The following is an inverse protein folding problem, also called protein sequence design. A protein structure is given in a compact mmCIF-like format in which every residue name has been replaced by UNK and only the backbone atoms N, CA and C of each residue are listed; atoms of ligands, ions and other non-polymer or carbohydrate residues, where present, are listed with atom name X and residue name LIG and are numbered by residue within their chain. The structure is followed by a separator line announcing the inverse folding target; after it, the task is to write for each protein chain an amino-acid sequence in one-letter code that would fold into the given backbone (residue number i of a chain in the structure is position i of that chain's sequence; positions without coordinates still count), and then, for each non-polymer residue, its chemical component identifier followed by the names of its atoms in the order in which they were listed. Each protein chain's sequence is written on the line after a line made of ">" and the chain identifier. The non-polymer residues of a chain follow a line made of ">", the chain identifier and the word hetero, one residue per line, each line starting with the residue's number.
data_IF_578404114782
#
_entry.id   IF_578404114782
#
_cell.length_a   1.000
_cell.length_b   1.000
_cell.length_c   1.000
_cell.angle_alpha   90.00
_cell.angle_beta   90.00
_cell.angle_gamma   90.00
#
_symmetry.space_group_name_H-M   'P 1'
#
loop_
_entity.id
_entity.type
_entity.pdbx_description
1 polymer ?
#
# COMPACT_ATOMS: atom_id res chain seq x y z
N UNK A 1 23.77 -1.31 -16.72
CA UNK A 1 22.78 -0.52 -16.16
C UNK A 1 22.86 0.51 -16.77
N UNK A 2 21.86 1.46 -17.58
CA UNK A 2 21.87 2.52 -17.53
C UNK A 2 21.66 3.50 -16.07
N UNK A 3 22.65 4.13 -15.44
CA UNK A 3 22.60 4.82 -14.50
C UNK A 3 21.28 5.88 -14.34
N UNK A 4 21.14 6.71 -12.84
CA UNK A 4 19.99 7.37 -12.31
C UNK A 4 19.99 8.53 -13.35
N UNK A 5 18.65 7.89 -13.37
CA UNK A 5 17.98 9.53 -14.38
C UNK A 5 17.70 11.02 -13.80
N UNK A 6 18.00 11.85 -14.92
CA UNK A 6 17.17 12.86 -14.23
C UNK A 6 16.16 13.40 -13.67
N UNK A 7 15.80 14.02 -13.18
CA UNK A 7 14.31 14.41 -12.67
C UNK A 7 13.20 14.61 -13.44
N UNK A 8 12.22 13.62 -13.79
CA UNK A 8 11.70 14.57 -14.56
C UNK A 8 10.27 15.68 -14.48
N UNK A 9 9.97 16.91 -15.01
CA UNK A 9 8.63 17.79 -14.19
C UNK A 9 7.55 17.27 -14.94
N UNK A 10 7.27 16.71 -15.39
CA UNK A 10 5.86 16.01 -15.66
C UNK A 10 5.54 14.21 -15.62
N UNK A 11 4.59 13.84 -15.48
CA UNK A 11 4.30 12.70 -15.65
C UNK A 11 4.69 12.34 -17.11
N UNK A 12 6.03 10.82 -17.70
CA UNK A 12 6.01 11.02 -19.13
C UNK A 12 5.11 8.98 -19.24
N UNK A 13 4.54 8.94 -20.54
CA UNK A 13 4.10 7.76 -20.68
C UNK A 13 5.14 5.97 -19.97
N UNK A 14 6.65 6.29 -19.92
CA UNK A 14 6.97 5.31 -19.02
C UNK A 14 6.58 5.08 -17.20
N UNK A 15 6.61 6.50 -16.52
CA UNK A 15 5.78 6.41 -15.33
C UNK A 15 4.40 6.08 -15.40
N UNK A 16 3.25 6.34 -16.49
CA UNK A 16 1.76 5.90 -16.40
C UNK A 16 2.07 3.89 -16.44
N UNK A 17 2.77 3.65 -17.61
CA UNK A 17 3.21 2.22 -17.74
C UNK A 17 3.53 1.72 -16.69
N UNK A 18 4.65 2.34 -16.14
CA UNK A 18 5.57 1.73 -14.74
C UNK A 18 4.12 1.72 -13.80
N UNK A 19 3.09 2.59 -13.20
CA UNK A 19 2.48 2.75 -12.03
C UNK A 19 1.12 1.41 -12.31
N UNK A 20 1.14 1.65 -13.43
CA UNK A 20 0.21 0.42 -14.00
C UNK A 20 0.68 -0.95 -13.99
N UNK A 21 1.65 -1.26 -14.45
CA UNK A 21 1.64 -2.70 -15.14
C UNK A 21 2.53 -3.20 -13.52
N UNK A 22 3.48 -2.12 -13.16
CA UNK A 22 4.42 -2.94 -11.78
C UNK A 22 3.46 -2.90 -10.51
N UNK A 23 3.00 -1.69 -10.66
CA UNK A 23 2.54 -1.06 -9.02
C UNK A 23 0.99 -1.51 -9.37
N UNK A 24 0.25 -1.63 -10.38
CA UNK A 24 -1.47 -2.35 -9.94
C UNK A 24 -1.10 -3.39 -10.29
N UNK A 25 -1.14 -3.90 -11.96
CA UNK A 25 -1.24 -5.39 -12.01
C UNK A 25 -0.18 -6.13 -11.17
N UNK A 26 1.25 -5.90 -11.04
CA UNK A 26 2.04 -6.66 -10.26
C UNK A 26 1.55 -6.92 -9.07
N UNK A 27 1.25 -5.89 -8.02
CA UNK A 27 0.61 -5.80 -6.86
C UNK A 27 -0.38 -6.50 -6.06
N UNK A 28 -1.75 -6.00 -7.27
CA UNK A 28 -3.32 -7.00 -7.27
C UNK A 28 -2.66 -8.72 -6.95
N UNK A 29 -1.49 -9.15 -8.35
CA UNK A 29 -1.45 -10.62 -8.43
C UNK A 29 -0.24 -10.74 -7.24
N UNK A 30 0.52 -10.26 -6.74
CA UNK A 30 1.18 -11.18 -5.20
C UNK A 30 0.14 -10.20 -4.27
N UNK A 31 -0.46 -9.43 -3.81
CA UNK A 31 -1.37 -9.82 -2.93
C UNK A 31 -2.46 -10.69 -2.89
N UNK A 32 -3.12 -10.68 -4.47
CA UNK A 32 -3.76 -12.53 -4.44
C UNK A 32 -3.23 -13.78 -3.71
N UNK A 33 -2.68 -13.84 -4.32
CA UNK A 33 -1.33 -15.03 -3.76
C UNK A 33 -0.95 -14.96 -2.52
N UNK A 34 -0.59 -14.02 -1.73
CA UNK A 34 -0.19 -13.86 -0.50
C UNK A 34 -1.16 -14.26 0.66
N UNK A 35 -2.87 -13.54 0.22
CA UNK A 35 -3.65 -13.23 0.88
C UNK A 35 -4.86 -15.00 0.70
N UNK A 36 -4.78 -15.15 -0.62
CA UNK A 36 -5.31 -16.67 -0.69
C UNK A 36 -4.09 -18.03 -0.31
N UNK A 37 -3.09 -17.28 -0.18
CA UNK A 37 -2.01 -18.66 0.85
C UNK A 37 -1.50 -18.70 2.12
N UNK A 38 -1.87 -17.33 2.85
CA UNK A 38 -2.60 -17.25 4.15
C UNK A 38 -4.20 -17.79 4.73
N UNK A 39 -5.03 -17.50 3.67
CA UNK A 39 -6.44 -17.90 3.89
C UNK A 39 -6.10 -19.42 3.61
N UNK A 40 -5.57 -19.85 2.68
CA UNK A 40 -5.40 -21.41 2.95
C UNK A 40 -5.13 -22.07 3.97
N UNK A 41 -4.18 -21.27 4.47
CA UNK A 41 -2.92 -22.17 6.35
C UNK A 41 -4.40 -21.56 7.30
N UNK A 42 -4.60 -20.74 7.24
CA UNK A 42 -5.56 -20.52 8.16
C UNK A 42 -6.90 -21.38 8.39
N UNK A 43 -7.44 -21.81 6.89
CA UNK A 43 -8.90 -21.97 7.13
C UNK A 43 -9.19 -23.32 6.07
N UNK A 44 -8.15 -24.15 5.53
CA UNK A 44 -8.19 -25.36 5.09
C UNK A 44 -8.40 -26.47 6.11
N UNK A 45 -7.44 -26.26 7.00
CA UNK A 45 -7.05 -27.13 8.23
C UNK A 45 -8.04 -27.04 9.08
N UNK A 46 -8.55 -26.11 9.41
CA UNK A 46 -9.90 -25.79 10.85
C UNK A 46 -10.79 -26.96 10.64
N UNK A 47 -10.95 -27.11 12.20
CA UNK A 47 -11.91 -27.71 12.69
C UNK A 47 -12.98 -27.11 13.47
N UNK A 48 -13.15 -25.95 12.94
CA UNK A 48 -14.57 -24.79 13.38
C UNK A 48 -14.70 -23.85 12.16
N UNK A 49 -16.00 -23.88 12.44
CA UNK A 49 -16.65 -23.07 11.28
C UNK A 49 -16.13 -21.81 11.40
N UNK A 50 -16.12 -21.17 10.13
CA UNK A 50 -16.05 -20.08 9.57
C UNK A 50 -17.09 -19.36 9.47
N UNK A 51 -16.84 -18.06 10.05
CA UNK A 51 -18.46 -17.31 10.43
C UNK A 51 -18.13 -15.89 10.01
N UNK A 52 -18.89 -14.93 9.39
CA UNK A 52 -18.78 -13.66 9.18
C UNK A 52 -18.61 -12.62 10.30
N UNK A 53 -18.75 -13.01 11.30
CA UNK A 53 -18.90 -11.68 12.42
C UNK A 53 -18.05 -12.68 13.77
N UNK A 54 -18.83 -14.18 13.96
CA UNK A 54 -18.22 -14.32 14.92
C UNK A 54 -16.44 -14.86 15.11
N UNK A 55 -16.20 -14.62 16.42
CA UNK A 55 -14.83 -15.05 16.74
C UNK A 55 -15.09 -16.84 16.73
N UNK A 56 -13.91 -17.26 16.81
CA UNK A 56 -12.47 -16.66 16.91
C UNK A 56 -11.98 -16.73 15.14
N UNK A 57 -12.54 -17.36 14.08
CA UNK A 57 -12.29 -16.99 12.71
C UNK A 57 -13.75 -16.21 11.76
N UNK A 58 -13.34 -14.76 12.23
CA UNK A 58 -14.34 -13.82 11.52
C UNK A 58 -13.67 -13.66 10.24
N UNK A 59 -14.37 -13.60 9.15
CA UNK A 59 -14.13 -12.51 7.73
C UNK A 59 -14.06 -11.52 7.95
N UNK A 60 -15.15 -10.81 8.75
CA UNK A 60 -15.04 -9.45 8.86
C UNK A 60 -14.46 -8.87 9.63
N UNK A 61 -13.55 -9.63 10.99
CA UNK A 61 -12.68 -9.12 11.49
C UNK A 61 -11.03 -9.32 10.81
N UNK A 62 -10.82 -10.41 9.86
CA UNK A 62 -9.97 -10.58 9.22
C UNK A 62 -9.61 -9.85 8.51
N UNK A 63 -10.64 -9.28 7.14
CA UNK A 63 -10.25 -8.55 6.42
C UNK A 63 -10.20 -7.11 6.90
N UNK A 64 -10.77 -6.66 7.94
CA UNK A 64 -10.30 -5.35 8.73
C UNK A 64 -8.42 -5.44 9.26
N UNK A 65 -8.36 -6.62 9.55
CA UNK A 65 -6.39 -6.74 9.80
C UNK A 65 -5.84 -6.85 8.68
N UNK A 66 -6.35 -7.75 7.72
CA UNK A 66 -5.71 -7.36 6.25
C UNK A 66 -5.49 -5.89 5.76
N UNK A 67 -6.35 -5.03 5.79
CA UNK A 67 -6.05 -3.34 5.71
C UNK A 67 -5.15 -2.96 6.68
N UNK A 68 -5.31 -3.15 7.92
CA UNK A 68 -4.08 -2.50 8.51
C UNK A 68 -2.87 -2.93 8.25
N UNK A 69 -2.40 -4.52 7.98
CA UNK A 69 -1.03 -5.38 7.87
C UNK A 69 -0.54 -4.18 6.02
N UNK A 70 -1.57 -4.63 5.47
CA UNK A 70 -1.27 -4.64 3.88
C UNK A 70 -0.84 -2.85 3.70
N UNK A 71 -1.76 -1.87 3.97
CA UNK A 71 -0.89 -0.99 4.16
C UNK A 71 0.32 -0.22 5.00
N UNK A 72 0.64 -0.99 5.46
CA UNK A 72 1.81 -1.12 6.51
C UNK A 72 2.96 -1.50 5.71
N UNK A 73 2.63 -2.99 5.03
CA UNK A 73 3.70 -3.45 3.92
C UNK A 73 3.56 -2.39 3.12
N UNK A 74 2.72 -2.31 2.34
CA UNK A 74 2.48 -1.33 0.86
C UNK A 74 3.29 -0.21 0.93
N UNK A 75 3.41 0.86 2.03
CA UNK A 75 4.10 1.53 3.04
C UNK A 75 5.06 1.79 2.85
N UNK A 76 5.85 0.62 3.22
CA UNK A 76 7.51 0.55 3.03
C UNK A 76 8.32 -0.05 1.81
N UNK A 77 7.38 -1.47 1.43
CA UNK A 77 7.86 -2.05 0.12
C UNK A 77 8.04 -1.38 -0.75
N UNK A 78 6.55 -0.55 -1.00
CA UNK A 78 6.72 0.20 -2.34
C UNK A 78 7.98 1.73 -2.58
N UNK A 79 7.85 1.90 -1.47
CA UNK A 79 9.36 3.02 -1.21
C UNK A 79 10.54 2.63 -1.56
N UNK A 80 10.59 0.96 -0.68
CA UNK A 80 11.92 0.39 -0.55
C UNK A 80 12.22 -0.14 -2.95
N UNK A 81 11.01 -0.63 -3.34
CA UNK A 81 10.73 -1.44 -4.47
C UNK A 81 10.86 0.45 -5.48
N UNK A 82 10.41 1.64 -5.58
CA UNK A 82 11.01 2.73 -6.22
C UNK A 82 12.03 3.51 -5.68
N UNK A 83 12.81 3.41 -4.55
CA UNK A 83 14.04 3.41 -4.22
C UNK A 83 15.23 2.60 -5.33
N UNK A 84 14.83 1.25 -5.79
CA UNK A 84 15.50 0.50 -6.03
C UNK A 84 15.71 0.45 -7.83
N UNK A 85 14.23 0.72 -8.06
CA UNK A 85 14.26 1.15 -9.75
C UNK A 85 14.57 2.99 -10.31
N UNK A 86 14.47 3.43 -9.47
CA UNK A 86 15.17 4.67 -9.61
C UNK A 86 16.43 4.64 -9.73
N UNK A 87 17.16 3.48 -8.65
CA UNK A 87 18.50 3.80 -8.74
C UNK A 87 19.86 2.89 -9.98
N UNK A 88 18.52 1.77 -10.50
CA UNK A 88 18.26 1.49 -11.56
C UNK A 88 18.38 2.36 -13.18
N UNK A 89 17.93 3.15 -13.10
CA UNK A 89 17.57 4.18 -14.15
C UNK A 89 16.07 3.53 -14.88
N UNK A 90 15.15 2.49 -14.32
CA UNK A 90 14.10 2.03 -14.74
C UNK A 90 13.18 3.34 -14.97
N UNK A 91 13.39 3.92 -13.94
CA UNK A 91 11.88 5.02 -13.84
C UNK A 91 12.68 6.32 -13.47
N UNK A 92 12.37 7.32 -14.03
CA UNK A 92 12.90 8.89 -13.53
C UNK A 92 11.97 8.90 -11.98
N UNK A 93 12.89 9.94 -11.14
CA UNK A 93 12.08 10.42 -10.12
C UNK A 93 11.47 11.75 -10.89
N UNK A 94 10.02 11.99 -10.29
CA UNK A 94 9.42 13.22 -10.47
C UNK A 94 9.20 14.91 -9.48
N UNK A 95 9.08 15.62 -10.25
CA UNK A 95 8.98 16.91 -9.66
C UNK A 95 7.52 16.84 -8.94
N UNK A 96 7.11 17.36 -7.85
CA UNK A 96 5.89 17.93 -7.48
C UNK A 96 5.54 19.11 -8.33
N UNK A 97 4.09 19.21 -8.71
CA UNK A 97 3.51 20.08 -9.76
C UNK A 97 3.48 21.63 -8.98
N UNK A 98 3.63 22.53 -9.39
CA UNK A 98 4.03 23.61 -8.43
C UNK A 98 3.01 24.31 -8.33
N UNK A 99 1.11 24.08 -8.34
CA UNK A 99 0.40 24.43 -8.11
C UNK A 99 -0.51 23.29 -6.69
N UNK A 100 0.47 22.70 -6.18
CA UNK A 100 -0.15 21.63 -5.18
C UNK A 100 -0.27 22.39 -4.10
N UNK A 101 -1.56 21.89 -3.47
CA UNK A 101 -1.66 22.46 -2.16
C UNK A 101 -1.32 22.05 -1.25
N UNK A 102 -1.61 22.74 -0.13
CA UNK A 102 -0.61 22.07 1.63
C UNK A 102 -0.76 20.77 2.19
N UNK A 103 -2.39 19.96 1.91
CA UNK A 103 -2.43 19.05 1.87
C UNK A 103 -1.92 17.61 1.18
N UNK A 104 -1.64 17.94 -0.27
CA UNK A 104 -0.85 17.02 -0.92
C UNK A 104 0.39 16.90 -0.25
N UNK A 105 1.20 18.55 -0.19
CA UNK A 105 2.76 18.71 0.12
C UNK A 105 2.71 17.85 1.51
N UNK A 106 1.80 18.33 2.31
CA UNK A 106 2.09 17.55 3.57
C UNK A 106 2.21 15.57 3.27
N UNK A 107 1.14 15.60 2.50
CA UNK A 107 0.93 14.20 2.65
C UNK A 107 1.86 13.31 1.83
N UNK A 108 2.67 13.84 0.49
CA UNK A 108 3.87 13.50 0.57
C UNK A 108 4.92 13.45 1.03
N UNK A 109 5.17 14.22 2.02
CA UNK A 109 6.40 14.48 3.13
C UNK A 109 7.35 15.92 2.71
N UNK A 110 7.25 16.23 2.03
CA UNK A 110 7.62 17.51 1.41
C UNK A 110 8.68 18.97 2.70
N UNK A 111 7.11 18.87 3.55
CA UNK A 111 7.35 19.50 4.42
C UNK A 111 7.85 19.32 5.81
N UNK A 112 8.44 17.48 5.33
CA UNK A 112 9.23 16.93 6.71
C UNK A 112 10.82 16.69 6.48
N UNK A 113 11.05 17.35 5.26
CA UNK A 113 12.87 17.46 4.31
C UNK A 113 13.41 18.09 5.50
N UNK A 114 14.13 17.67 6.52
CA UNK A 114 15.13 18.49 7.68
C UNK A 114 15.94 17.80 8.26
N UNK A 115 16.98 18.49 8.84
CA UNK A 115 18.19 17.80 9.22
C UNK A 115 17.89 17.30 10.60
N UNK A 116 17.92 15.99 11.05
CA UNK A 116 18.09 15.88 12.27
C UNK A 116 18.93 15.75 13.34
N UNK A 117 18.82 15.70 14.58
CA UNK A 117 20.40 16.44 14.84
C UNK A 117 20.21 15.29 16.02
N UNK A 118 19.77 14.35 16.49
CA UNK A 118 19.30 13.25 17.61
C UNK A 118 18.97 12.33 17.24
N UNK A 119 19.62 11.34 17.63
CA UNK A 119 18.30 9.38 17.64
C UNK A 119 17.13 9.68 17.93
N UNK A 120 16.57 10.49 19.21
CA UNK A 120 15.10 10.61 19.53
C UNK A 120 14.12 11.39 18.50
N UNK A 121 15.35 12.08 18.40
CA UNK A 121 14.00 13.23 16.72
C UNK A 121 14.04 12.34 16.09
N UNK A 122 15.04 11.42 15.58
CA UNK A 122 14.79 10.79 14.26
C UNK A 122 13.45 9.28 14.59
N UNK A 123 13.63 8.86 16.20
CA UNK A 123 12.47 8.40 15.93
C UNK A 123 11.59 8.66 16.31
N UNK A 124 11.16 9.83 16.92
CA UNK A 124 10.16 10.65 16.74
C UNK A 124 9.19 11.27 15.14
N UNK A 125 10.18 11.72 14.82
CA UNK A 125 9.95 12.06 13.11
C UNK A 125 9.60 10.74 12.14
N UNK A 126 10.09 9.52 12.52
CA UNK A 126 9.71 8.83 11.92
C UNK A 126 8.57 7.87 12.49
N UNK A 127 8.42 8.07 13.33
CA UNK A 127 6.59 7.57 13.59
C UNK A 127 5.59 8.90 13.27
N UNK A 128 6.22 10.14 13.44
CA UNK A 128 5.14 11.19 12.96
C UNK A 128 5.35 11.18 11.59
N UNK A 129 5.98 10.64 11.05
CA UNK A 129 5.91 10.72 9.73
C UNK A 129 5.09 10.00 8.57
N UNK A 130 5.63 8.19 8.91
CA UNK A 130 4.76 7.33 8.41
C UNK A 130 3.91 7.06 9.00
N UNK A 131 3.79 6.85 10.49
CA UNK A 131 2.40 6.31 10.84
C UNK A 131 0.92 7.56 10.56
N UNK A 132 0.97 8.47 10.65
CA UNK A 132 0.32 9.87 9.92
C UNK A 132 -0.70 9.17 9.08
N UNK A 133 0.74 9.06 7.65
CA UNK A 133 0.37 8.92 6.47
C UNK A 133 -0.35 7.14 5.90
N UNK A 134 -0.05 6.11 6.81
CA UNK A 134 -0.55 4.69 6.65
C UNK A 134 -1.76 4.97 7.63
N UNK A 135 -1.83 5.87 8.50
CA UNK A 135 -3.24 5.72 9.38
C UNK A 135 -4.14 6.29 8.48
N UNK A 136 -4.02 7.64 7.27
CA UNK A 136 -5.09 8.12 6.34
C UNK A 136 -5.17 6.60 5.50
N UNK A 137 -4.28 6.01 5.08
CA UNK A 137 -4.47 5.38 3.88
C UNK A 137 -5.34 4.02 4.68
N UNK A 138 -5.30 3.43 5.91
CA UNK A 138 -5.94 2.53 6.18
C UNK A 138 -7.26 3.01 6.42
N UNK A 139 -7.61 4.20 6.90
CA UNK A 139 -8.79 4.59 6.92
C UNK A 139 -9.44 4.51 5.95
N UNK A 140 -9.06 5.53 4.68
CA UNK A 140 -9.44 5.22 3.36
C UNK A 140 -10.17 3.99 3.01
N UNK A 141 -9.12 3.15 2.70
CA UNK A 141 -8.61 2.02 2.44
C UNK A 141 -10.33 0.68 3.32
N UNK A 142 -10.30 1.36 4.23
CA UNK A 142 -11.44 0.75 5.27
C UNK A 142 -12.41 1.43 4.80
N UNK A 143 -12.36 2.46 4.83
CA UNK A 143 -14.35 3.16 4.34
C UNK A 143 -14.82 2.59 2.80
N UNK A 144 -13.45 2.35 2.01
CA UNK A 144 -13.97 2.17 0.99
C UNK A 144 -14.04 0.34 0.48
N UNK A 145 -13.01 -0.33 0.59
CA UNK A 145 -13.25 -1.48 1.07
C UNK A 145 -14.13 -2.56 1.27
N UNK A 146 -13.88 -1.79 2.85
CA UNK A 146 -14.75 -3.34 3.93
C UNK A 146 -15.90 -3.57 3.88
N UNK A 147 -16.87 -1.86 3.99
CA UNK A 147 -17.82 -2.40 4.15
C UNK A 147 -18.41 -2.94 2.70
N UNK A 148 -18.55 -2.81 1.39
CA UNK A 148 -18.57 -3.19 0.62
C UNK A 148 -18.00 -4.50 0.57
N UNK A 149 -17.40 -5.28 0.94
CA UNK A 149 -17.18 -6.47 1.27
C UNK A 149 -18.01 -7.56 2.16
N UNK A 150 -18.31 -6.58 3.58
CA UNK A 150 -19.62 -7.22 4.56
C UNK A 150 -20.13 -7.14 3.86
N UNK A 151 -20.57 -5.69 3.25
CA UNK A 151 -22.15 -5.87 2.36
C UNK A 151 -22.45 -7.43 1.45
N UNK A 152 -21.31 -7.48 0.77
CA UNK A 152 -21.61 -9.07 0.26
C UNK A 152 -21.35 -10.06 0.56
N UNK A 153 -20.46 -10.18 1.83
CA UNK A 153 -20.56 -11.06 2.40
C UNK A 153 -21.71 -11.10 3.35
N UNK A 154 -22.35 -10.79 3.42
CA UNK A 154 -23.76 -11.25 4.11
C UNK A 154 -24.95 -10.94 3.84
N UNK A 155 -25.13 -10.81 2.23
CA UNK A 155 -26.05 -11.13 1.18
C UNK A 155 -26.05 -12.46 0.59
N UNK A 156 -24.51 -12.80 0.37
CA UNK A 156 -24.67 -14.40 0.27
C UNK A 156 -25.20 -15.06 1.49
N UNK A 157 -24.62 -15.08 2.44
CA UNK A 157 -25.30 -15.39 3.80
C UNK A 157 -26.49 -15.52 3.83
N UNK A 158 -27.07 -14.64 3.43
CA UNK A 158 -28.68 -14.83 3.81
C UNK A 158 -29.24 -15.14 2.76
N UNK A 159 -28.42 -15.14 1.53
CA UNK A 159 -29.49 -16.73 0.53
C UNK A 159 -28.78 -17.55 0.69
N UNK A 160 -28.20 -17.88 1.78
CA UNK A 160 -27.40 -19.54 1.53
C UNK A 160 -26.49 -19.79 0.90
N UNK A 161 -26.19 -19.11 0.17
CA UNK A 161 -24.71 -18.82 -1.22
C UNK A 161 -23.58 -19.62 -0.12
N UNK A 162 -23.21 -20.40 -0.70
CA UNK A 162 -21.34 -21.10 0.08
C UNK A 162 -21.93 -21.51 1.49
N UNK A 163 -23.31 -21.48 2.03
CA UNK A 163 -23.55 -22.14 3.47
C UNK A 163 -22.90 -23.70 3.06
N UNK A 164 -22.33 -23.83 3.89
CA UNK A 164 -21.97 -25.32 4.56
C UNK A 164 -22.53 -25.62 5.61
N UNK A 165 -23.33 -26.42 6.01
CA UNK A 165 -23.83 -26.61 7.43
C UNK A 165 -23.22 -28.04 7.39
N UNK A 166 -22.15 -28.28 7.36
CA UNK A 166 -21.06 -29.28 8.01
C UNK A 166 -20.65 -29.31 8.96
N UNK A 167 -20.02 -30.27 9.61
CA UNK A 167 -19.76 -30.40 11.25
C UNK A 167 -19.89 -29.22 12.30
N UNK A 168 -19.11 -28.22 12.04
CA UNK A 168 -19.06 -26.65 12.81
C UNK A 168 -19.76 -25.97 12.55
N UNK A 169 -20.71 -25.85 11.72
CA UNK A 169 -22.57 -24.91 11.36
C UNK A 169 -21.55 -23.46 11.27
N UNK A 170 -20.84 -23.58 10.01
CA UNK A 170 -20.30 -22.27 9.62
C UNK A 170 -20.68 -21.17 8.67
N UNK A 171 -20.58 -20.11 8.41
CA UNK A 171 -21.21 -19.78 7.66
C UNK A 171 -20.82 -20.05 6.24
N UNK A 172 -19.11 -20.22 5.97
CA UNK A 172 -18.68 -19.99 4.66
C UNK A 172 -17.34 -21.05 4.79
N UNK A 173 -17.42 -22.15 5.05
CA UNK A 173 -17.01 -23.59 4.91
C UNK A 173 -16.18 -23.84 4.01
N UNK A 174 -17.07 -24.15 2.75
CA UNK A 174 -17.29 -24.79 1.26
C UNK A 174 -15.87 -23.70 0.92
N UNK A 175 -14.94 -25.05 0.67
CA UNK A 175 -13.16 -24.84 -0.14
C UNK A 175 -13.47 -24.19 -1.38
N UNK A 176 -13.20 -23.66 -2.31
CA UNK A 176 -12.47 -22.66 -1.80
C UNK A 176 -12.49 -21.02 -1.59
N UNK A 177 -13.81 -21.53 -1.32
CA UNK A 177 -15.04 -19.90 -0.76
C UNK A 177 -14.18 -18.65 -0.21
N UNK A 178 -13.53 -19.29 1.29
CA UNK A 178 -13.21 -18.19 2.32
C UNK A 178 -11.57 -17.61 1.39
N UNK A 179 -11.03 -18.59 0.94
CA UNK A 179 -9.36 -18.44 0.23
C UNK A 179 -9.64 -17.47 -0.78
N UNK A 180 -10.50 -17.88 -2.06
CA UNK A 180 -10.69 -17.22 -3.03
C UNK A 180 -11.31 -15.73 -2.66
N UNK A 181 -12.44 -15.49 -1.59
CA UNK A 181 -12.64 -14.14 -1.14
C UNK A 181 -11.44 -13.21 -0.72
N UNK A 182 -10.55 -13.63 0.39
CA UNK A 182 -9.41 -13.04 1.18
C UNK A 182 -8.42 -12.57 -0.28
N UNK A 183 -8.10 -13.81 -1.38
CA UNK A 183 -7.56 -13.55 -2.41
C UNK A 183 -7.92 -12.38 -3.64
N UNK A 184 -8.93 -12.30 -3.58
CA UNK A 184 -9.62 -11.42 -4.42
C UNK A 184 -9.56 -10.18 -3.56
N UNK A 185 -10.27 -10.09 -2.32
CA UNK A 185 -9.95 -8.63 -1.12
C UNK A 185 -8.21 -7.99 -1.18
N UNK A 186 -7.52 -8.97 -0.94
CA UNK A 186 -6.31 -9.03 -1.16
C UNK A 186 -5.65 -8.14 -2.39
N UNK A 187 -6.27 -8.58 -3.55
CA UNK A 187 -5.97 -7.67 -4.93
C UNK A 187 -6.82 -6.55 -4.81
N UNK A 188 -7.71 -6.36 -4.70
CA UNK A 188 -8.42 -5.53 -4.58
C UNK A 188 -7.83 -4.21 -3.40
N UNK A 189 -7.07 -4.47 -2.10
CA UNK A 189 -6.59 -3.16 -1.84
C UNK A 189 -5.49 -3.14 -1.79
N UNK A 190 -4.98 -4.04 -3.10
CA UNK A 190 -3.17 -3.54 -3.59
C UNK A 190 -3.63 -2.93 -5.07
N UNK A 191 -4.83 -2.58 -5.15
CA UNK A 191 -5.02 -1.34 -6.11
C UNK A 191 -4.90 -0.40 -5.63
N UNK A 192 -4.86 0.40 -4.50
CA UNK A 192 -4.26 1.44 -3.97
C UNK A 192 -2.21 1.26 -3.63
N UNK A 193 -1.63 0.07 -4.42
CA UNK A 193 -0.38 0.27 -4.29
C UNK A 193 0.54 1.61 -5.39
N UNK A 194 -0.62 1.82 -6.33
CA UNK A 194 0.07 2.86 -6.91
C UNK A 194 0.62 4.53 -6.86
N UNK A 195 -0.60 4.84 -5.86
CA UNK A 195 -0.74 5.68 -5.36
C UNK A 195 0.59 5.97 -4.22
N UNK A 196 1.06 5.17 -3.28
CA UNK A 196 2.05 4.31 -2.67
C UNK A 196 3.62 4.98 -3.13
N UNK A 197 3.27 4.25 -4.35
CA UNK A 197 4.56 4.49 -5.44
C UNK A 197 4.79 5.85 -6.29
N UNK A 198 3.62 6.59 -6.62
CA UNK A 198 3.77 7.74 -6.82
C UNK A 198 4.30 8.63 -6.20
N UNK A 199 3.80 8.36 -4.87
CA UNK A 199 4.03 9.42 -3.37
C UNK A 199 5.53 9.71 -3.44
N UNK A 200 6.27 8.05 -3.43
CA UNK A 200 7.65 7.74 -3.53
C UNK A 200 8.19 8.38 -5.16
N UNK A 201 7.66 8.50 -5.75
CA UNK A 201 8.29 9.08 -6.88
C UNK A 201 8.67 10.61 -7.02
N UNK A 202 7.61 11.11 -6.24
CA UNK A 202 7.66 12.82 -5.90
C UNK A 202 8.76 13.31 -4.87
N UNK A 203 8.31 12.30 -3.66
CA UNK A 203 9.16 12.33 -2.37
C UNK A 203 10.82 12.31 -3.17
N UNK A 204 11.39 11.56 -4.06
CA UNK A 204 13.01 11.46 -4.14
C UNK A 204 13.20 12.48 -5.37
N UNK A 205 12.39 13.08 -5.64
CA UNK A 205 12.60 13.86 -6.96
C UNK A 205 12.65 15.44 -6.55
N UNK A 206 12.36 15.71 -5.38
CA UNK A 206 11.82 16.80 -4.49
C UNK A 206 13.33 16.37 -3.92
N UNK A 207 13.84 15.43 -3.04
CA UNK A 207 14.94 15.55 -2.36
C UNK A 207 16.06 15.53 -3.08
N UNK A 208 16.02 14.70 -4.37
CA UNK A 208 16.88 14.90 -5.23
C UNK A 208 17.62 16.53 -5.85
N UNK A 209 16.42 17.42 -6.15
CA UNK A 209 16.19 18.41 -6.84
C UNK A 209 16.87 19.40 -5.53
N UNK A 210 16.82 19.27 -4.38
CA UNK A 210 17.15 19.99 -3.05
C UNK A 210 18.62 19.66 -2.65
N UNK A 211 19.18 18.72 -3.25
CA UNK A 211 20.49 18.40 -3.07
C UNK A 211 21.89 18.94 -4.38
N UNK A 212 21.02 18.52 -5.48
CA UNK A 212 21.76 19.44 -6.26
C UNK A 212 21.97 21.02 -6.11
N UNK A 213 21.08 21.67 -5.99
CA UNK A 213 20.74 23.43 -5.63
C UNK A 213 21.77 23.42 -4.35
N UNK A 214 21.65 22.75 -3.39
CA UNK A 214 22.70 23.09 -2.25
C UNK A 214 24.50 22.93 -2.53
N UNK A 215 24.63 21.96 -3.57
CA UNK A 215 25.81 21.51 -4.21
C UNK A 215 26.16 22.78 -5.15
N UNK A 216 25.23 23.25 -5.96
CA UNK A 216 25.81 24.64 -6.38
C UNK A 216 25.61 25.79 -5.72
N UNK A 217 24.89 26.19 -4.71
CA UNK A 217 25.52 27.27 -4.15
C UNK A 217 26.59 27.08 -3.19
N UNK A 218 26.77 25.80 -2.69
CA UNK A 218 28.28 25.77 -2.05
C UNK A 218 29.37 26.01 -2.48
N UNK A 219 28.90 25.55 -3.88
CA UNK A 219 30.66 25.79 -5.09
C UNK A 219 30.50 27.03 -5.43
N UNK A 220 29.36 28.26 -5.37
CA UNK A 220 30.04 29.38 -6.05
C UNK A 220 30.37 30.14 -4.68
N UNK A 221 30.53 29.80 -3.71
CA UNK A 221 30.56 30.79 -2.47
C UNK A 221 31.99 30.60 -2.10
N UNK A 222 32.50 29.34 -2.59
CA UNK A 222 34.19 29.22 -2.34
C UNK A 222 34.98 29.60 -3.57
N UNK A 223 34.08 30.46 -4.52
CA UNK A 223 35.59 30.98 -5.40
C UNK A 223 35.37 33.00 -5.64
#
# INVERSE_FOLDING_TARGET
>A
MPGPKPTADSITTRHVLYLIFMHTIGAMILDFGFNFGLATAMYKSANEGIYLWSLPKTLAGDAAVTIIIQQLLTWFLDRLAVRGDLSKGLVAPLRMPKDTGRVVRWFVGLDHVGVHKSFSDKIGHFFGFHIKRIAVLCVATFVLFWPITVGVLTVLKNHGIEADHGPHNGDFNRWPFPELYKGVYGAAVGMTTPFVSYIALIYNGETQSKSVVTEDVVSNEDV
#
